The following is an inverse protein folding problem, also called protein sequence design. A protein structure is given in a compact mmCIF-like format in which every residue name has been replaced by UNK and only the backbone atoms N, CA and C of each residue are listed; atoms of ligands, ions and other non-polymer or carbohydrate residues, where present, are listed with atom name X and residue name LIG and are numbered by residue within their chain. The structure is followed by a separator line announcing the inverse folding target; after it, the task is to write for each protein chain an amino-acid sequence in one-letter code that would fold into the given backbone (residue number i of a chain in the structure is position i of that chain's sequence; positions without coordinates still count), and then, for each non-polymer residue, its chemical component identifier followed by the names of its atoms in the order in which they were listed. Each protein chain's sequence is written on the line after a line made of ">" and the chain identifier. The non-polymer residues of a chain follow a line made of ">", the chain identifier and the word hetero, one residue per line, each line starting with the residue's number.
data_IF_046718896872
#
_entry.id   IF_046718896872
#
_cell.length_a   1.000
_cell.length_b   1.000
_cell.length_c   1.000
_cell.angle_alpha   90.00
_cell.angle_beta   90.00
_cell.angle_gamma   90.00
#
_symmetry.space_group_name_H-M   'P 1'
#
loop_
_entity.id
_entity.type
_entity.pdbx_description
1 polymer ?
#
# COMPACT_ATOMS: atom_id res chain seq x y z
N UNK A 1 -12.83 -3.61 7.21
CA UNK A 1 -13.64 -2.64 8.25
C UNK A 1 -12.44 -2.09 8.71
N UNK A 2 -12.20 -1.36 9.90
CA UNK A 2 -10.90 -0.64 10.56
C UNK A 2 -10.26 -1.69 11.19
N UNK A 3 -10.80 -2.55 11.72
CA UNK A 3 -10.14 -4.09 12.16
C UNK A 3 -9.11 -4.30 11.73
N UNK A 4 -10.03 -4.83 10.40
CA UNK A 4 -9.14 -5.55 9.01
C UNK A 4 -8.09 -5.07 8.65
N UNK A 5 -8.67 -3.72 8.03
CA UNK A 5 -7.54 -2.49 8.00
C UNK A 5 -5.74 -2.55 8.62
N UNK A 6 -6.08 -2.45 10.01
CA UNK A 6 -5.42 -2.67 10.70
C UNK A 6 -4.49 -3.79 10.94
N UNK A 7 -5.23 -4.86 10.79
CA UNK A 7 -4.39 -5.74 10.66
C UNK A 7 -3.74 -6.24 9.65
N UNK A 8 -4.02 -5.80 8.09
CA UNK A 8 -3.48 -5.68 6.64
C UNK A 8 -2.38 -4.89 7.37
N UNK A 9 -2.50 -3.70 7.70
CA UNK A 9 -0.95 -2.85 7.95
C UNK A 9 -0.32 -3.32 9.21
N UNK A 10 -0.99 -4.02 10.17
CA UNK A 10 0.55 -4.66 11.03
C UNK A 10 1.26 -5.50 10.14
N UNK A 11 0.22 -6.84 9.47
CA UNK A 11 0.97 -7.43 9.25
C UNK A 11 1.74 -7.35 7.77
N UNK A 12 1.69 -6.34 6.78
CA UNK A 12 2.54 -6.05 5.75
C UNK A 12 3.95 -5.27 6.56
N UNK A 13 3.40 -4.45 7.76
CA UNK A 13 4.42 -3.72 8.46
C UNK A 13 5.70 -4.76 8.99
N UNK A 14 5.30 -6.16 9.44
CA UNK A 14 6.19 -7.31 9.73
C UNK A 14 6.57 -8.01 8.52
N UNK A 15 6.09 -7.92 7.39
CA UNK A 15 6.78 -8.37 6.21
C UNK A 15 7.95 -7.39 5.67
N UNK A 16 8.22 -6.31 6.17
CA UNK A 16 9.28 -5.92 5.42
C UNK A 16 9.79 -5.27 6.97
N UNK A 17 11.51 -5.24 6.85
CA UNK A 17 12.41 -4.74 7.52
C UNK A 17 12.46 -3.62 7.37
N UNK A 18 12.63 -3.10 6.25
CA UNK A 18 12.66 -2.01 5.65
C UNK A 18 11.62 -1.68 4.58
N UNK A 19 10.67 -0.20 4.61
CA UNK A 19 9.51 0.00 3.73
C UNK A 19 9.91 1.72 3.68
N UNK A 20 9.14 1.84 2.01
CA UNK A 20 9.15 3.11 1.33
C UNK A 20 7.41 3.25 1.04
N UNK A 21 6.33 4.05 0.91
CA UNK A 21 5.65 4.19 0.44
C UNK A 21 5.43 5.44 -0.65
N UNK A 22 5.47 5.81 -1.29
CA UNK A 22 5.49 6.74 -1.79
C UNK A 22 4.13 7.27 -3.11
N UNK A 23 3.63 8.38 -2.74
CA UNK A 23 2.58 9.00 -3.79
C UNK A 23 3.62 9.98 -4.78
N UNK A 24 3.53 9.36 -6.18
CA UNK A 24 4.16 9.88 -7.61
C UNK A 24 3.25 11.12 -7.69
N UNK A 25 2.23 10.43 -8.03
CA UNK A 25 1.55 11.76 -8.58
C UNK A 25 -0.12 11.59 -7.82
N UNK A 26 -1.19 12.49 -8.02
CA UNK A 26 -2.25 12.41 -7.24
C UNK A 26 -3.10 13.15 -8.48
N UNK A 27 -4.21 12.62 -8.56
CA UNK A 27 -5.78 13.43 -9.51
C UNK A 27 -7.11 12.82 -8.50
N UNK A 28 -7.69 14.54 -7.70
CA UNK A 28 -8.42 14.27 -6.84
C UNK A 28 -9.82 14.72 -7.56
N UNK A 29 -10.92 14.57 -7.63
CA UNK A 29 -12.36 15.03 -7.76
C UNK A 29 -13.17 14.88 -6.84
N UNK A 30 -13.90 15.70 -6.31
CA UNK A 30 -14.21 15.88 -5.72
C UNK A 30 -14.71 14.58 -4.11
N UNK A 31 -15.26 13.74 -4.18
CA UNK A 31 -14.81 12.94 -2.89
C UNK A 31 -14.15 11.61 -3.22
N UNK A 32 -13.35 11.48 -4.56
CA UNK A 32 -12.34 10.44 -4.84
C UNK A 32 -10.88 10.83 -5.17
N UNK A 33 -10.11 10.23 -5.08
CA UNK A 33 -8.70 10.22 -5.77
C UNK A 33 -8.23 9.48 -6.11
N UNK A 34 -6.99 9.61 -7.21
CA UNK A 34 -6.65 8.25 -7.79
C UNK A 34 -5.05 9.10 -7.86
N UNK A 35 -4.46 8.17 -6.79
CA UNK A 35 -2.50 7.92 -6.92
C UNK A 35 -2.24 7.37 -7.68
N UNK A 36 -0.73 7.49 -8.51
CA UNK A 36 0.10 6.89 -8.38
C UNK A 36 1.19 6.56 -7.37
N UNK A 37 1.71 5.22 -7.50
CA UNK A 37 2.15 4.88 -5.56
C UNK A 37 3.42 4.43 -6.30
N UNK A 38 4.47 4.09 -5.70
CA UNK A 38 5.93 3.49 -5.74
C UNK A 38 6.03 3.11 -4.36
N UNK A 39 6.01 1.68 -4.21
CA UNK A 39 6.43 0.99 -2.62
C UNK A 39 7.89 0.11 -3.54
N UNK A 40 8.42 0.81 -2.07
CA UNK A 40 10.23 0.08 -1.98
C UNK A 40 10.36 -0.44 -0.56
N UNK A 41 10.86 -1.58 -0.81
CA UNK A 41 11.39 -2.07 0.63
C UNK A 41 12.27 -3.21 1.17
N UNK A 42 12.59 -3.99 2.05
CA UNK A 42 13.43 -5.09 2.53
C UNK A 42 12.85 -5.92 2.97
N UNK A 43 12.83 -7.14 2.42
CA UNK A 43 11.89 -8.22 2.33
C UNK A 43 12.05 -8.76 4.13
N UNK A 44 11.58 -9.17 5.14
CA UNK A 44 11.63 -9.52 6.60
C UNK A 44 11.83 -11.09 6.73
N UNK A 45 10.72 -11.73 5.85
CA UNK A 45 10.51 -12.87 5.63
C UNK A 45 10.58 -13.31 4.04
N UNK A 46 9.74 -14.76 3.83
CA UNK A 46 9.29 -15.26 2.31
C UNK A 46 8.17 -14.53 2.35
N UNK A 47 7.73 -14.36 1.24
CA UNK A 47 7.18 -13.70 0.51
C UNK A 47 6.23 -14.13 -0.82
N UNK A 48 5.45 -15.11 -0.53
CA UNK A 48 4.84 -15.70 -1.73
C UNK A 48 5.88 -17.02 -2.39
N UNK A 49 6.04 -17.21 -3.22
CA UNK A 49 6.95 -18.17 -3.87
C UNK A 49 8.25 -17.49 -4.90
N UNK A 50 8.57 -16.46 -4.89
CA UNK A 50 9.54 -15.60 -5.27
C UNK A 50 10.31 -15.11 -4.75
N UNK A 51 10.35 -14.25 -3.66
CA UNK A 51 10.45 -13.04 -3.00
C UNK A 51 11.15 -14.04 -1.62
N UNK A 52 12.78 -14.08 -1.51
CA UNK A 52 13.34 -14.09 -0.45
C UNK A 52 13.92 -13.68 1.15
N UNK A 53 13.48 -13.47 1.82
CA UNK A 53 14.21 -12.60 2.89
C UNK A 53 15.23 -11.95 2.37
N UNK A 54 15.53 -10.78 2.37
CA UNK A 54 16.69 -10.07 2.59
C UNK A 54 16.77 -9.05 1.19
N UNK A 55 15.53 -9.73 0.42
CA UNK A 55 15.37 -9.15 -1.24
C UNK A 55 14.44 -7.75 -1.45
N UNK A 56 15.30 -7.24 -2.35
CA UNK A 56 14.68 -5.39 -2.61
C UNK A 56 13.19 -6.04 -3.44
N UNK A 57 12.26 -5.46 -2.91
CA UNK A 57 10.85 -4.86 -3.87
C UNK A 57 10.51 -3.96 -4.08
N UNK A 58 10.45 -3.70 -5.28
CA UNK A 58 9.97 -2.19 -5.95
C UNK A 58 9.11 -2.84 -7.03
N UNK A 59 7.60 -2.01 -6.62
CA UNK A 59 6.23 -1.67 -6.94
C UNK A 59 5.76 -0.69 -7.21
N UNK A 60 5.10 -0.16 -8.79
CA UNK A 60 4.42 0.78 -9.16
C UNK A 60 3.30 0.32 -9.47
N UNK A 61 2.14 1.16 -8.19
CA UNK A 61 0.91 1.04 -8.69
C UNK A 61 0.37 1.77 -8.56
N UNK A 62 -1.27 2.09 -8.64
CA UNK A 62 -2.02 2.97 -8.74
C UNK A 62 -3.13 2.69 -7.35
N UNK A 63 -3.50 3.42 -6.50
CA UNK A 63 -4.52 3.25 -5.71
C UNK A 63 -5.68 4.08 -6.38
N UNK A 64 -6.61 3.87 -5.78
CA UNK A 64 -8.16 4.49 -5.98
C UNK A 64 -9.09 4.57 -4.50
N UNK A 65 -9.00 6.01 -4.13
CA UNK A 65 -9.67 6.60 -2.56
C UNK A 65 -11.05 7.12 -2.36
N UNK A 66 -11.97 6.24 -2.00
CA UNK A 66 -13.25 7.59 -1.59
C UNK A 66 -13.45 7.92 -0.34
N UNK A 67 -13.37 9.47 -0.12
CA UNK A 67 -13.82 9.73 1.13
C UNK A 67 -15.32 10.37 1.37
N UNK A 68 -15.70 9.69 2.72
CA UNK A 68 -16.87 9.95 3.05
C UNK A 68 -16.57 11.27 4.78
N UNK A 69 -17.34 12.12 4.92
CA UNK A 69 -17.44 12.91 6.38
C UNK A 69 -16.09 12.91 6.52
N UNK A 70 -14.95 12.78 6.14
CA UNK A 70 -13.55 13.30 6.18
C UNK A 70 -12.95 11.63 6.77
N UNK A 71 -13.48 10.64 6.25
CA UNK A 71 -12.95 9.55 6.41
C UNK A 71 -13.14 8.86 5.29
N UNK A 72 -11.75 7.99 5.02
CA UNK A 72 -11.52 6.92 4.38
C UNK A 72 -12.55 5.77 4.23
N UNK A 73 -13.96 5.80 2.97
CA UNK A 73 -14.57 5.05 2.95
C UNK A 73 -14.47 3.67 2.28
N UNK A 74 -13.21 3.62 0.70
CA UNK A 74 -12.94 2.92 0.19
C UNK A 74 -11.30 3.03 0.29
N UNK A 75 -10.77 1.71 -0.18
CA UNK A 75 -9.27 1.87 -1.17
C UNK A 75 -9.18 0.81 -2.16
N UNK A 76 -8.92 0.73 -2.87
CA UNK A 76 -8.68 0.12 -4.09
C UNK A 76 -7.11 0.06 -4.34
N UNK A 77 -6.31 -0.83 -4.93
CA UNK A 77 -5.39 -1.09 -5.01
C UNK A 77 -4.73 -1.68 -6.31
N UNK A 78 -3.85 -1.17 -7.42
CA UNK A 78 -3.51 -1.89 -8.23
C UNK A 78 -2.26 -1.64 -8.38
N UNK A 79 -1.36 -3.05 -8.90
CA UNK A 79 -0.03 -3.12 -8.71
C UNK A 79 0.40 -4.41 -9.48
#
# INVERSE_FOLDING_TARGET
>A
GKAEMREVIEATTRAFRERRHEVVAILVEGQRAAAETAFSGVAAAEMGQFVRPGEHVSIRGASMFEVSDNKLVRICDYS
#
